data_IF_236560445945
#
_entry.id   IF_236560445945
#
_cell.length_a   1.000
_cell.length_b   1.000
_cell.length_c   1.000
_cell.angle_alpha   90.00
_cell.angle_beta   90.00
_cell.angle_gamma   90.00
#
_symmetry.space_group_name_H-M   'P 1'
#
loop_
_entity.id
_entity.type
_entity.pdbx_description
1 polymer ?
#
# COMPACT_ATOMS: atom_id res chain seq x y z
N UNK A 1 12.97 -14.06 -7.29
CA UNK A 1 13.42 -12.93 -7.67
C UNK A 1 12.75 -12.23 -8.64
N UNK A 2 12.56 -12.71 -9.98
CA UNK A 2 11.64 -11.67 -10.18
C UNK A 2 10.96 -10.85 -9.91
N UNK A 3 9.67 -11.40 -9.02
CA UNK A 3 8.64 -10.56 -8.26
C UNK A 3 9.17 -8.93 -7.55
N UNK A 4 10.64 -9.04 -6.89
CA UNK A 4 10.76 -8.23 -6.63
C UNK A 4 11.97 -7.41 -7.67
N UNK A 5 12.03 -7.58 -9.15
CA UNK A 5 12.70 -6.67 -10.15
C UNK A 5 11.44 -5.92 -10.39
N UNK A 6 9.99 -6.28 -10.22
CA UNK A 6 9.05 -6.14 -10.83
C UNK A 6 8.83 -4.31 -9.41
N UNK A 7 8.59 -5.05 -8.55
CA UNK A 7 8.82 -3.56 -7.54
C UNK A 7 9.48 -2.58 -7.56
N UNK A 8 11.10 -3.06 -8.19
CA UNK A 8 12.13 -2.10 -8.69
C UNK A 8 11.51 -1.33 -9.89
N UNK A 9 11.15 -1.64 -10.74
CA UNK A 9 10.36 -1.25 -11.29
C UNK A 9 9.16 -0.54 -11.65
N UNK A 10 8.79 -0.33 -10.12
CA UNK A 10 7.76 0.72 -10.33
C UNK A 10 6.04 -0.44 -10.50
N UNK A 11 6.31 -1.62 -10.70
CA UNK A 11 5.21 -2.66 -11.13
C UNK A 11 4.54 -2.96 -9.86
N UNK A 12 3.61 -3.44 -9.32
CA UNK A 12 3.08 -4.55 -8.57
C UNK A 12 2.73 -5.99 -9.33
N UNK A 13 3.11 -6.94 -9.05
CA UNK A 13 2.00 -7.99 -9.06
C UNK A 13 1.02 -8.49 -8.33
N UNK A 14 0.87 -7.60 -7.32
CA UNK A 14 -0.49 -7.86 -6.90
C UNK A 14 -1.88 -7.13 -7.50
N UNK A 15 -3.10 -7.69 -7.14
CA UNK A 15 -4.59 -6.97 -7.18
C UNK A 15 -4.15 -5.37 -7.53
N UNK A 16 -5.07 -4.51 -8.08
CA UNK A 16 -4.89 -2.95 -7.75
C UNK A 16 -5.32 -2.24 -6.66
N UNK A 17 -4.41 -1.62 -6.53
CA UNK A 17 -4.61 -0.68 -4.79
C UNK A 17 -5.70 -0.50 -4.28
N UNK A 18 -6.72 -0.06 -5.54
CA UNK A 18 -8.28 0.36 -5.18
C UNK A 18 -8.81 -0.29 -4.89
N UNK A 19 -8.44 -1.72 -5.07
CA UNK A 19 -9.53 -3.21 -4.72
C UNK A 19 -8.92 -3.43 -3.46
N UNK A 20 -8.09 -2.95 -3.08
CA UNK A 20 -7.53 -3.36 -1.80
C UNK A 20 -8.42 -1.99 -0.39
N UNK A 21 -7.95 -0.84 -1.41
CA UNK A 21 -8.42 -0.06 -0.64
C UNK A 21 -10.08 0.38 -0.07
N UNK A 22 -10.80 0.03 -1.19
CA UNK A 22 -12.05 0.19 -0.89
C UNK A 22 -12.47 -1.26 -0.57
N UNK A 23 -12.08 -2.19 -0.04
CA UNK A 23 -12.63 -3.23 0.63
C UNK A 23 -12.59 -3.51 1.92
N UNK A 24 -14.55 -3.67 1.67
CA UNK A 24 -15.18 -3.63 3.42
C UNK A 24 -14.49 -4.87 4.08
N UNK A 25 -14.03 -4.84 4.78
CA UNK A 25 -13.58 -5.66 5.79
C UNK A 25 -11.91 -6.00 6.66
N UNK A 26 -11.74 -6.72 7.34
CA UNK A 26 -10.74 -6.56 7.91
C UNK A 26 -9.79 -7.75 7.23
N UNK A 27 -8.54 -6.98 7.26
CA UNK A 27 -7.09 -7.87 6.54
C UNK A 27 -6.64 -8.24 7.95
N UNK A 28 -6.11 -10.01 8.24
CA UNK A 28 -5.62 -10.44 9.34
C UNK A 28 -4.60 -10.69 8.92
N UNK A 29 -3.63 -10.00 7.89
CA UNK A 29 -2.15 -10.37 7.57
C UNK A 29 -1.44 -9.45 6.38
N UNK A 30 -0.18 -9.79 6.27
CA UNK A 30 0.39 -8.62 5.15
C UNK A 30 -0.26 -9.21 3.61
N UNK A 31 -0.69 -7.94 3.31
CA UNK A 31 -1.57 -8.48 2.41
C UNK A 31 -0.82 -8.03 0.76
N UNK A 32 0.35 -7.23 0.95
CA UNK A 32 0.91 -7.12 -0.17
C UNK A 32 2.61 -6.44 0.26
N UNK A 33 3.55 -6.19 -0.92
CA UNK A 33 4.54 -5.09 -0.97
C UNK A 33 3.71 -3.98 -1.50
N UNK A 34 4.01 -2.80 -1.32
CA UNK A 34 3.54 -1.41 -2.05
C UNK A 34 4.44 -0.99 -3.02
N UNK A 35 4.39 -0.08 -3.78
CA UNK A 35 5.01 0.37 -4.56
C UNK A 35 4.71 2.00 -4.45
N UNK A 36 5.66 2.95 -3.86
CA UNK A 36 5.74 4.53 -4.30
C UNK A 36 4.42 5.19 -4.93
N UNK A 37 4.13 5.17 -5.74
CA UNK A 37 3.20 5.56 -6.49
C UNK A 37 1.97 5.01 -6.26
N UNK A 38 1.67 3.66 -5.63
CA UNK A 38 0.59 3.19 -4.53
C UNK A 38 0.32 3.36 -3.03
N UNK A 39 1.31 4.09 -2.08
CA UNK A 39 0.71 4.23 -1.36
C UNK A 39 0.62 5.98 -1.75
N UNK A 40 0.99 6.78 -2.64
CA UNK A 40 0.64 8.04 -2.66
C UNK A 40 -0.52 8.12 -3.05
N UNK A 41 -0.77 7.24 -3.85
CA UNK A 41 -2.50 7.28 -4.41
C UNK A 41 -3.32 6.81 -3.44
N UNK A 42 -2.88 5.74 -2.39
CA UNK A 42 -3.76 5.81 -0.74
C UNK A 42 -3.72 7.02 -0.34
N UNK A 43 -2.83 7.80 -0.08
CA UNK A 43 -2.96 8.79 0.69
C UNK A 43 -3.51 10.05 0.12
N UNK A 44 -3.34 10.20 -1.09
CA UNK A 44 -4.29 10.77 -1.80
C UNK A 44 -6.00 10.63 -2.12
N UNK A 45 -6.09 9.57 -2.07
CA UNK A 45 -7.45 8.99 -1.94
C UNK A 45 -7.90 8.77 -0.44
N UNK A 46 -7.35 8.86 0.18
CA UNK A 46 -7.84 9.29 1.88
C UNK A 46 -7.97 10.67 2.09
N UNK A 47 -7.55 11.61 1.15
CA UNK A 47 -7.88 12.84 1.07
C UNK A 47 -6.68 13.75 2.13
N UNK A 48 -5.68 13.18 1.77
CA UNK A 48 -4.61 13.96 2.52
C UNK A 48 -4.24 14.93 1.74
N UNK A 49 -3.78 16.17 2.46
CA UNK A 49 -2.57 17.18 1.51
C UNK A 49 -1.30 17.06 2.35
N UNK A 50 -0.54 17.92 0.80
CA UNK A 50 0.83 17.89 1.28
C UNK A 50 1.26 16.74 1.44
N UNK A 51 0.70 15.64 0.60
CA UNK A 51 1.35 14.00 0.58
C UNK A 51 2.99 14.47 0.02
N UNK A 52 3.59 13.43 0.79
CA UNK A 52 5.18 13.07 0.23
C UNK A 52 5.24 11.50 0.79
N UNK A 53 5.75 11.12 -0.18
CA UNK A 53 6.44 9.67 -0.13
C UNK A 53 8.02 9.57 -0.28
N UNK A 54 8.28 8.67 0.34
CA UNK A 54 9.66 8.88 -0.16
C UNK A 54 10.55 7.30 0.56
N UNK A 55 11.47 6.93 -0.04
CA UNK A 55 11.97 5.31 0.59
C UNK A 55 13.13 5.69 1.05
N UNK A 56 13.14 4.66 1.88
CA UNK A 56 14.52 4.77 3.19
C UNK A 56 14.97 3.59 3.33
N UNK A 57 16.22 3.37 3.83
CA UNK A 57 16.70 2.38 4.36
C UNK A 57 16.99 1.53 5.52
N UNK A 58 15.95 1.57 6.67
CA UNK A 58 15.70 1.14 7.95
C UNK A 58 16.32 0.35 7.95
N UNK A 59 17.07 0.26 9.28
CA UNK A 59 17.86 -1.16 9.64
C UNK A 59 18.91 -1.71 8.31
N UNK A 60 19.46 -0.67 7.64
CA UNK A 60 20.91 -1.62 6.80
C UNK A 60 22.17 -1.60 7.71
N UNK A 61 22.14 -0.06 8.29
CA UNK A 61 23.32 0.05 8.86
C UNK A 61 23.55 -1.03 10.15
N UNK A 62 22.25 -2.07 10.69
CA UNK A 62 22.62 -2.40 11.52
C UNK A 62 23.20 -3.84 10.71
N UNK A 63 22.73 -4.20 9.35
CA UNK A 63 23.15 -4.96 8.62
C UNK A 63 24.43 -5.21 7.94
N UNK A 64 24.77 -3.90 7.58
CA UNK A 64 26.40 -3.42 7.29
C UNK A 64 27.45 -3.63 8.61
N UNK A 65 26.99 -3.37 9.98
CA UNK A 65 27.75 -3.65 11.40
C UNK A 65 27.49 -4.78 11.45
N UNK A 66 26.86 -5.78 11.37
CA UNK A 66 26.82 -7.10 12.05
C UNK A 66 27.45 -8.15 10.72
N UNK A 67 27.35 -7.75 9.32
CA UNK A 67 27.92 -8.41 8.61
C UNK A 67 29.56 -8.54 8.59
N UNK A 68 30.04 -9.98 8.29
CA UNK A 68 31.53 -10.21 8.09
C UNK A 68 32.33 -10.67 6.55
N UNK A 69 33.21 -10.37 6.38
CA UNK A 69 34.11 -10.89 4.86
C UNK A 69 33.01 -10.15 3.68
N UNK A 70 33.05 -10.76 3.05
CA UNK A 70 32.54 -10.40 1.55
C UNK A 70 31.11 -9.70 1.95
N UNK A 71 30.17 -10.35 2.87
CA UNK A 71 28.94 -10.19 3.20
C UNK A 71 28.81 -8.28 3.64
N UNK A 72 29.51 -7.96 4.02
CA UNK A 72 29.48 -6.51 4.44
C UNK A 72 30.02 -5.90 3.35
N UNK A 73 30.76 -6.36 2.67
CA UNK A 73 31.34 -5.37 1.23
C UNK A 73 29.85 -5.39 0.71
N UNK A 74 29.61 -6.50 -0.14
CA UNK A 74 28.07 -6.28 -0.70
C UNK A 74 27.14 -5.56 0.46
N UNK A 75 26.68 -5.65 1.56
CA UNK A 75 26.28 -4.65 2.10
C UNK A 75 26.44 -3.23 2.18
N UNK A 76 27.28 -2.71 1.97
CA UNK A 76 28.55 -1.67 2.13
C UNK A 76 27.79 -1.26 0.45
N UNK A 77 27.68 -1.97 -0.82
CA UNK A 77 27.82 -1.64 -2.18
C UNK A 77 26.50 -1.48 -2.46
N UNK A 78 25.24 -2.12 -1.69
CA UNK A 78 24.48 -1.83 -1.36
C UNK A 78 23.54 -0.70 -1.20
N UNK A 79 24.28 0.08 0.53
CA UNK A 79 23.83 1.11 0.92
C UNK A 79 24.39 1.95 -0.11
N UNK A 80 25.68 2.28 -1.19
CA UNK A 80 26.05 3.06 -1.78
C UNK A 80 25.02 3.06 -2.55
N UNK A 81 24.81 2.37 -3.78
CA UNK A 81 23.75 2.54 -4.40
C UNK A 81 22.25 2.36 -4.31
N UNK A 82 22.08 2.14 -3.11
CA UNK A 82 20.40 2.56 -3.13
C UNK A 82 20.66 4.13 -2.33
N UNK A 83 21.69 4.70 -1.87
CA UNK A 83 21.89 6.28 -1.71
C UNK A 83 21.70 6.91 -2.93
N UNK A 84 22.21 6.30 -4.36
CA UNK A 84 22.41 7.21 -5.78
C UNK A 84 20.90 6.96 -6.41
N UNK A 85 20.10 5.41 -5.86
CA UNK A 85 19.14 4.93 -7.01
C UNK A 85 18.13 4.44 -5.85
N UNK A 86 17.20 5.66 -5.46
CA UNK A 86 16.34 5.38 -4.30
C UNK A 86 15.35 4.15 -3.90
N UNK A 87 15.66 3.67 -5.38
CA UNK A 87 14.35 2.71 -6.11
C UNK A 87 14.93 1.83 -5.37
N UNK A 88 16.39 1.23 -4.82
CA UNK A 88 16.36 0.48 -4.24
C UNK A 88 16.36 0.39 -2.84
N UNK A 89 16.05 0.98 -2.62
CA UNK A 89 15.76 1.34 -0.94
C UNK A 89 14.51 0.76 -0.30
N UNK A 90 14.73 0.03 0.65
CA UNK A 90 13.83 -1.33 1.73
C UNK A 90 12.42 -0.90 2.05
N UNK A 91 12.54 0.54 2.62
CA UNK A 91 11.15 1.00 3.32
C UNK A 91 10.54 2.08 2.82
N UNK A 92 9.26 2.27 2.85
CA UNK A 92 8.54 3.30 2.30
C UNK A 92 8.14 4.27 2.94
N UNK A 93 8.28 5.19 3.59
CA UNK A 93 8.21 6.30 4.23
C UNK A 93 6.91 7.52 3.67
N UNK A 94 6.33 7.38 4.41
CA UNK A 94 5.13 8.37 3.78
C UNK A 94 4.01 9.16 4.71
N UNK A 95 3.80 10.56 4.48
CA UNK A 95 2.85 11.26 5.75
C UNK A 95 2.39 11.92 4.74
N UNK A 96 1.38 12.80 5.01
CA UNK A 96 0.67 13.78 4.89
C UNK A 96 -0.09 14.28 5.79
N UNK A 97 -0.79 15.59 5.64
CA UNK A 97 -1.87 16.36 6.52
C UNK A 97 -3.15 16.47 6.36
N UNK A 98 -3.99 16.08 7.22
CA UNK A 98 -5.23 16.06 7.47
C UNK A 98 -5.53 17.50 6.78
N UNK A 99 -7.08 17.57 5.61
CA UNK A 99 -7.11 18.89 6.24
C UNK A 99 -8.02 19.82 7.49
N UNK A 100 -8.85 20.82 7.66
CA UNK A 100 -9.70 20.77 8.84
C UNK A 100 -11.04 20.30 9.07
N UNK A 101 -11.08 20.10 7.61
CA UNK A 101 -12.70 19.67 6.93
C UNK A 101 -12.63 17.88 6.93
N UNK A 102 -11.13 17.25 7.38
CA UNK A 102 -11.30 15.83 6.94
C UNK A 102 -12.25 15.14 7.64
N UNK A 103 -12.85 14.27 6.90
CA UNK A 103 -13.49 13.16 7.16
C UNK A 103 -13.05 11.89 7.08
N UNK A 104 -13.20 10.47 7.39
CA UNK A 104 -12.93 9.49 7.40
C UNK A 104 -13.61 8.62 6.03
N UNK A 105 -13.46 8.24 4.94
CA UNK A 105 -14.18 7.24 4.26
C UNK A 105 -14.92 6.35 5.20
N UNK A 106 -16.28 6.10 4.97
CA UNK A 106 -17.21 5.49 5.64
C UNK A 106 -17.10 4.58 4.46
N UNK A 107 -17.34 3.04 5.36
CA UNK A 107 -17.51 1.60 4.50
C UNK A 107 -18.28 1.97 3.56
N UNK A 108 -19.69 2.45 3.54
CA UNK A 108 -20.73 2.11 2.59
C UNK A 108 -19.88 3.61 1.01
N UNK A 109 -19.34 4.36 1.31
CA UNK A 109 -18.31 5.49 0.17
C UNK A 109 -17.76 4.51 -0.10
N UNK A 110 -16.94 3.54 0.80
CA UNK A 110 -15.74 2.74 -0.13
C UNK A 110 -16.19 1.31 -1.20
N UNK A 111 -17.63 0.89 -0.46
CA UNK A 111 -17.96 -0.23 -1.45
C UNK A 111 -18.81 0.27 -2.50
N UNK A 112 -19.63 1.71 -2.24
CA UNK A 112 -19.89 2.17 -3.49
C UNK A 112 -18.54 2.52 -4.76
N UNK A 113 -17.47 3.16 -4.10
CA UNK A 113 -16.39 3.59 -5.19
C UNK A 113 -15.54 2.10 -5.79
N UNK A 114 -15.98 1.41 -4.68
CA UNK A 114 -15.36 -0.01 -5.47
C UNK A 114 -16.24 -0.52 -6.36
N UNK A 115 -17.65 -0.80 -6.01
CA UNK A 115 -17.97 -1.41 -7.64
C UNK A 115 -18.21 -0.50 -8.72
N UNK A 116 -18.03 0.86 -8.38
CA UNK A 116 -17.54 2.09 -9.87
C UNK A 116 -16.29 1.48 -10.56
N UNK A 117 -15.15 1.08 -9.51
CA UNK A 117 -14.09 0.52 -9.84
C UNK A 117 -14.62 -1.14 -10.79
N UNK A 118 -14.98 -2.11 -10.19
CA UNK A 118 -15.16 -3.72 -10.07
C UNK A 118 -16.83 -3.99 -9.84
N UNK A 119 -17.36 -3.72 -11.24
CA UNK A 119 -19.24 -3.99 -11.21
C UNK A 119 -19.39 -5.44 -10.53
N UNK A 120 -18.21 -6.55 -10.63
CA UNK A 120 -18.40 -7.60 -10.52
C UNK A 120 -18.18 -8.14 -9.13
N UNK A 121 -18.88 -7.39 -7.97
CA UNK A 121 -18.44 -7.70 -6.71
C UNK A 121 -18.72 -8.50 -6.15
N UNK A 122 -19.89 -9.17 -6.21
CA UNK A 122 -20.73 -10.09 -5.56
C UNK A 122 -19.76 -11.49 -5.66
N UNK A 123 -18.82 -11.57 -6.70
CA UNK A 123 -17.84 -12.60 -6.73
C UNK A 123 -16.91 -12.65 -5.77
N UNK A 124 -16.86 -11.40 -5.17
CA UNK A 124 -15.56 -11.25 -3.86
C UNK A 124 -15.99 -11.06 -2.63
N UNK A 125 -17.37 -11.18 -2.49
CA UNK A 125 -17.84 -10.78 -1.22
C UNK A 125 -17.83 -12.55 -0.72
N UNK A 126 -17.32 -13.01 0.22
CA UNK A 126 -16.91 -13.70 1.14
C UNK A 126 -18.08 -14.21 2.12
N UNK A 127 -19.07 -13.35 2.35
CA UNK A 127 -20.31 -13.72 3.15
C UNK A 127 -21.79 -14.16 1.95
N UNK A 128 -21.49 -14.14 1.06
CA UNK A 128 -22.30 -14.18 -0.32
C UNK A 128 -23.65 -13.93 -0.06
N UNK A 129 -23.41 -12.04 0.30
CA UNK A 129 -24.50 -11.47 0.37
C UNK A 129 -24.35 -10.36 -1.36
N UNK A 130 -25.88 -10.37 -1.47
CA UNK A 130 -25.72 -9.48 -2.64
C UNK A 130 -25.19 -7.92 -2.65
N UNK A 131 -25.23 -7.00 -3.58
CA UNK A 131 -24.87 -5.44 -3.50
C UNK A 131 -25.66 -4.95 -2.70
N UNK A 132 -26.92 -5.71 -2.87
CA UNK A 132 -28.03 -4.71 -2.22
C UNK A 132 -27.82 -4.64 -0.51
N UNK A 133 -27.83 -6.22 -0.19
CA UNK A 133 -27.76 -6.61 1.05
C UNK A 133 -26.58 -5.94 1.22
N UNK A 134 -25.28 -6.14 1.47
CA UNK A 134 -24.35 -5.14 1.76
C UNK A 134 -24.74 -4.11 1.76
N UNK A 135 -25.32 -2.92 0.83
CA UNK A 135 -25.08 -1.73 0.79
C UNK A 135 -26.44 -1.56 2.31
N UNK A 136 -27.70 -2.02 2.25
CA UNK A 136 -28.59 -2.22 3.42
C UNK A 136 -28.29 -2.00 4.86
N UNK A 137 -26.82 -3.39 5.27
CA UNK A 137 -26.14 -3.97 5.84
C UNK A 137 -25.61 -2.41 6.81
N UNK A 138 -24.59 -2.05 5.61
CA UNK A 138 -23.24 -0.95 5.69
C UNK A 138 -24.61 0.53 6.01
N UNK A 139 -25.45 0.72 5.08
CA UNK A 139 -26.27 2.30 5.94
C UNK A 139 -26.88 2.12 7.09
N UNK A 140 -27.33 0.69 7.91
CA UNK A 140 -27.79 0.55 9.30
C UNK A 140 -26.73 0.46 10.29
N UNK A 141 -25.55 0.41 10.01
CA UNK A 141 -24.47 0.19 11.00
C UNK A 141 -23.22 1.04 11.05
N UNK A 142 -23.74 2.35 10.30
CA UNK A 142 -22.55 3.28 10.16
C UNK A 142 -22.96 4.35 11.61
#
# INVERSE_FOLDING_TARGET
>A
MAKRLLLLLGKSNYQDVNFLFYNVGTYRYHVREYTVQEVNKVLRLIGLNHVKVETSNHGIHEIVMKARGFKRFIARMYHLLSNIYPSFRSTIIAYGRKPEDWKPITELEAFKSLKNVYPHLVKYNLNGESDEETVERLSKGG
#
